data_IF_481191698043
#
_entry.id   IF_481191698043
#
_cell.length_a   1.000
_cell.length_b   1.000
_cell.length_c   1.000
_cell.angle_alpha   90.00
_cell.angle_beta   90.00
_cell.angle_gamma   90.00
#
_symmetry.space_group_name_H-M   'P 1'
#
loop_
_entity.id
_entity.type
_entity.pdbx_description
1 polymer ?
#
# COMPACT_ATOMS: atom_id res chain seq x y z
N UNK A 1 6.66 -16.66 3.81
CA UNK A 1 6.34 -15.26 3.25
C UNK A 1 7.72 -14.52 3.39
N UNK A 2 7.74 -13.89 2.33
CA UNK A 2 8.79 -12.68 2.44
C UNK A 2 8.12 -11.57 2.20
N UNK A 3 9.24 -9.85 2.30
CA UNK A 3 8.55 -8.85 2.71
C UNK A 3 7.92 -8.33 1.53
N UNK A 4 7.81 -8.71 0.66
CA UNK A 4 6.99 -8.60 -0.99
C UNK A 4 5.63 -8.65 -0.61
N UNK A 5 5.74 -10.24 -0.23
CA UNK A 5 4.14 -10.79 0.19
C UNK A 5 3.30 -9.93 1.02
N UNK A 6 3.68 -9.55 1.76
CA UNK A 6 3.57 -8.84 3.45
C UNK A 6 2.79 -7.50 2.58
N UNK A 7 3.93 -6.84 1.93
CA UNK A 7 3.62 -5.45 1.91
C UNK A 7 2.29 -5.58 0.77
N UNK A 8 2.57 -6.26 -0.06
CA UNK A 8 1.71 -6.58 -1.23
C UNK A 8 -0.30 -7.05 -0.42
N UNK A 9 0.09 -7.63 0.25
CA UNK A 9 -1.16 -7.80 1.19
C UNK A 9 -1.41 -7.13 1.92
N UNK A 10 -0.50 -5.97 2.67
CA UNK A 10 -1.36 -4.87 3.40
C UNK A 10 -1.72 -3.85 2.20
N UNK A 11 -1.57 -3.33 1.02
CA UNK A 11 -1.71 -3.00 -0.04
C UNK A 11 -3.39 -2.90 -0.23
N UNK A 12 -3.78 -4.23 -0.44
CA UNK A 12 -4.41 -4.86 -0.86
C UNK A 12 -5.80 -5.00 0.22
N UNK A 13 -5.58 -5.10 1.31
CA UNK A 13 -6.54 -5.45 2.43
C UNK A 13 -6.92 -2.78 3.00
N UNK A 14 -5.80 -2.93 2.42
CA UNK A 14 -6.04 -0.97 2.96
C UNK A 14 -6.48 -0.46 1.70
N UNK A 15 -6.39 -1.24 0.20
CA UNK A 15 -7.38 -0.85 -0.90
C UNK A 15 -7.09 -1.49 -2.30
N UNK A 16 -8.55 -2.48 -1.15
CA UNK A 16 -8.85 -3.56 -2.14
C UNK A 16 -9.75 -3.37 -3.59
N UNK A 17 -10.33 -2.24 -3.94
CA UNK A 17 -10.20 -1.91 -5.34
C UNK A 17 -9.27 -1.90 -6.35
N UNK A 18 -8.48 -1.81 -5.76
CA UNK A 18 -7.10 -1.97 -6.78
C UNK A 18 -7.27 -3.29 -7.77
N UNK A 19 -8.01 -4.51 -6.56
CA UNK A 19 -8.01 -5.93 -7.46
C UNK A 19 -8.92 -5.49 -8.30
N UNK A 20 -9.34 -4.94 -8.72
CA UNK A 20 -10.39 -4.51 -10.20
C UNK A 20 -9.82 -4.25 -10.98
N UNK A 21 -8.25 -3.61 -11.03
CA UNK A 21 -7.94 -2.78 -12.00
C UNK A 21 -6.52 -3.64 -12.34
N UNK A 22 -7.19 -5.03 -12.07
CA UNK A 22 -5.23 -6.08 -12.57
C UNK A 22 -4.57 -5.86 -12.19
N UNK A 23 -3.60 -6.93 -12.43
CA UNK A 23 -2.06 -7.32 -11.49
C UNK A 23 -1.38 -5.89 -11.39
N UNK A 24 -1.00 -5.63 -10.18
CA UNK A 24 -0.40 -4.24 -10.05
C UNK A 24 1.29 -4.84 -10.28
N UNK A 25 2.08 -3.95 -10.82
CA UNK A 25 3.52 -4.20 -11.11
C UNK A 25 4.12 -4.23 -9.42
N UNK A 26 5.14 -4.36 -9.27
CA UNK A 26 5.85 -4.20 -7.84
C UNK A 26 5.97 -2.93 -7.93
N UNK A 27 6.92 -2.27 -8.68
CA UNK A 27 6.86 -0.86 -8.30
C UNK A 27 5.14 -0.01 -7.90
N UNK A 28 4.28 -0.37 -7.90
CA UNK A 28 2.82 0.34 -8.29
C UNK A 28 2.61 0.05 -6.72
N UNK A 29 2.49 -1.84 -6.23
CA UNK A 29 3.03 -2.29 -4.88
C UNK A 29 3.60 -1.05 -3.84
N UNK A 30 4.94 -1.21 -3.97
CA UNK A 30 6.13 0.18 -3.51
C UNK A 30 5.40 1.26 -2.87
N UNK A 31 4.60 2.06 -4.17
CA UNK A 31 4.02 3.23 -4.25
C UNK A 31 2.84 3.59 -3.37
N UNK A 32 2.06 2.62 -3.95
CA UNK A 32 1.07 2.71 -2.50
C UNK A 32 1.59 2.04 -1.32
N UNK A 33 2.24 1.17 -0.99
CA UNK A 33 2.51 1.12 0.10
C UNK A 33 3.55 2.04 1.57
N UNK A 34 4.14 2.71 0.57
CA UNK A 34 4.60 4.01 0.53
C UNK A 34 3.85 4.74 0.88
N UNK A 35 2.76 5.28 0.73
CA UNK A 35 1.48 6.27 0.92
C UNK A 35 1.13 5.80 2.25
N UNK A 36 0.48 4.29 2.30
CA UNK A 36 -0.46 3.80 3.09
C UNK A 36 0.28 4.38 4.12
N UNK A 37 1.89 3.82 4.62
CA UNK A 37 2.78 3.89 5.48
C UNK A 37 3.14 5.27 6.06
N UNK A 38 3.29 6.20 4.91
CA UNK A 38 3.40 7.75 5.39
C UNK A 38 1.97 8.41 5.81
N UNK A 39 1.34 7.99 5.17
CA UNK A 39 -0.14 8.26 5.49
C UNK A 39 -0.63 8.25 7.08
N UNK A 40 -0.22 6.71 7.39
CA UNK A 40 -0.42 6.31 9.19
C UNK A 40 0.67 7.36 9.74
N UNK A 41 1.71 7.84 9.47
CA UNK A 41 2.62 8.74 10.42
C UNK A 41 2.27 10.13 10.29
N UNK A 42 1.50 10.10 9.07
CA UNK A 42 0.97 11.73 8.30
C UNK A 42 0.00 12.56 9.06
N UNK A 43 -1.07 11.65 9.66
CA UNK A 43 -2.15 12.12 10.46
C UNK A 43 -1.89 13.41 11.31
N UNK A 44 -0.47 13.13 11.95
CA UNK A 44 0.29 14.72 12.44
C UNK A 44 0.43 15.92 11.81
N UNK A 45 -0.94 16.10 11.11
CA UNK A 45 -0.70 17.31 10.31
C UNK A 45 -1.70 18.02 11.49
N UNK A 46 -0.97 18.36 12.62
CA UNK A 46 -1.55 19.64 13.55
C UNK A 46 -0.11 20.64 13.71
N UNK A 47 -0.01 21.57 12.21
CA UNK A 47 -0.05 22.60 12.56
C UNK A 47 0.27 23.90 11.06
#
# INVERSE_FOLDING_TARGET
>A
MGSAEIITASVYITRPWLLFQGPLTTEQIYMNASQIFNASTGGSMVS
#
